data_IF_426256925307
#
_entry.id   IF_426256925307
#
_cell.length_a   1.000
_cell.length_b   1.000
_cell.length_c   1.000
_cell.angle_alpha   90.00
_cell.angle_beta   90.00
_cell.angle_gamma   90.00
#
_symmetry.space_group_name_H-M   'P 1'
#
loop_
_entity.id
_entity.type
_entity.pdbx_description
1 polymer ?
#
# COMPACT_ATOMS: atom_id res chain seq x y z
N UNK A 1 -2.31 11.99 7.48
CA UNK A 1 -1.36 12.06 8.53
C UNK A 1 -1.76 10.87 9.45
N UNK A 2 -2.62 9.79 9.04
CA UNK A 2 -3.19 8.70 9.93
C UNK A 2 -2.43 7.55 9.21
N UNK A 3 -1.15 7.08 8.75
CA UNK A 3 -0.81 6.03 8.56
C UNK A 3 -0.02 5.26 9.66
N UNK A 4 0.40 5.81 10.52
CA UNK A 4 1.24 4.25 11.42
C UNK A 4 0.65 3.81 12.45
N UNK A 5 -0.54 4.65 13.04
CA UNK A 5 -1.07 3.81 14.38
C UNK A 5 -1.58 2.37 13.99
N UNK A 6 -1.57 1.75 12.83
CA UNK A 6 -1.64 0.30 12.95
C UNK A 6 -0.83 -0.68 13.28
N UNK A 7 0.15 -0.38 13.31
CA UNK A 7 1.54 -1.31 13.59
C UNK A 7 1.57 -1.37 15.74
N UNK A 8 1.19 -0.65 16.23
CA UNK A 8 1.39 -0.40 17.64
C UNK A 8 -0.16 -1.54 18.28
N UNK A 9 -1.20 -1.65 17.66
CA UNK A 9 -2.53 -1.83 18.52
C UNK A 9 -2.71 -3.43 18.22
N UNK A 10 -1.66 -4.28 18.83
CA UNK A 10 -2.09 -5.78 19.50
C UNK A 10 -1.51 -5.91 20.68
N UNK A 11 -2.58 -5.29 21.63
CA UNK A 11 -3.03 -5.19 23.52
C UNK A 11 -4.35 -5.15 23.45
N UNK A 12 -4.96 -6.06 23.52
CA UNK A 12 -6.29 -6.42 23.80
C UNK A 12 -6.83 -5.59 25.21
N UNK A 13 -7.13 -4.37 25.44
CA UNK A 13 -8.00 -4.08 26.12
C UNK A 13 -9.53 -2.54 26.19
N UNK A 14 -10.23 -2.70 26.39
CA UNK A 14 -11.67 -2.53 26.18
C UNK A 14 -12.11 -1.32 25.44
N UNK A 15 -13.62 -1.50 24.77
CA UNK A 15 -14.25 -0.40 24.16
C UNK A 15 -13.78 1.10 24.68
N UNK A 16 -13.08 1.73 24.08
CA UNK A 16 -13.28 3.03 23.84
C UNK A 16 -13.72 3.75 22.42
N UNK A 17 -14.19 4.96 22.42
CA UNK A 17 -14.86 5.51 20.49
C UNK A 17 -13.48 5.09 19.94
N UNK A 18 -13.99 5.02 18.39
CA UNK A 18 -13.47 4.71 17.90
C UNK A 18 -13.02 6.02 17.46
N UNK A 19 -11.30 6.19 16.97
CA UNK A 19 -10.62 7.56 16.99
C UNK A 19 -10.72 8.28 15.97
N UNK A 20 -10.57 9.25 15.65
CA UNK A 20 -10.53 9.89 14.12
C UNK A 20 -9.77 9.47 13.16
N UNK A 21 -8.82 9.19 13.57
CA UNK A 21 -8.06 8.28 12.91
C UNK A 21 -8.56 7.22 11.49
N UNK A 22 -9.26 6.20 12.52
CA UNK A 22 -9.90 5.28 11.82
C UNK A 22 -10.83 5.73 10.61
N UNK A 23 -11.47 6.97 10.88
CA UNK A 23 -12.46 7.68 9.89
C UNK A 23 -11.82 8.53 8.89
N UNK A 24 -10.51 9.08 9.19
CA UNK A 24 -9.56 9.54 8.29
C UNK A 24 -8.97 8.51 7.26
N UNK A 25 -8.54 7.62 7.78
CA UNK A 25 -8.38 6.34 6.72
C UNK A 25 -9.42 5.94 5.69
N UNK A 26 -10.70 5.59 6.21
CA UNK A 26 -11.56 5.72 5.50
C UNK A 26 -12.10 6.76 4.80
N UNK A 27 -11.73 8.01 4.77
CA UNK A 27 -11.68 9.30 4.38
C UNK A 27 -11.21 9.49 2.88
N UNK A 28 -9.43 9.15 3.46
CA UNK A 28 -8.81 8.86 1.74
C UNK A 28 -9.25 8.03 0.46
N UNK A 29 -10.15 6.41 0.97
CA UNK A 29 -10.12 5.83 -0.05
C UNK A 29 -11.46 5.96 -0.42
N UNK A 30 -12.72 7.07 0.30
CA UNK A 30 -14.03 6.62 0.10
C UNK A 30 -14.55 7.01 -1.44
N UNK A 31 -13.58 8.19 -2.16
CA UNK A 31 -13.45 8.27 -3.48
C UNK A 31 -13.11 7.28 -4.54
N UNK A 32 -12.39 6.61 -3.99
CA UNK A 32 -11.94 5.77 -5.11
C UNK A 32 -12.83 4.81 -5.53
N UNK A 33 -13.44 3.48 -6.71
CA UNK A 33 -13.97 2.99 -7.57
C UNK A 33 -13.41 1.55 -6.89
N UNK A 34 -14.05 0.87 -6.65
CA UNK A 34 -13.95 -0.58 -6.48
C UNK A 34 -12.59 -0.57 -7.30
N UNK A 35 -12.55 -0.46 -8.62
CA UNK A 35 -11.83 -0.86 -9.65
C UNK A 35 -10.54 -0.13 -9.53
N UNK A 36 -10.44 0.76 -8.95
CA UNK A 36 -9.56 1.39 -8.29
C UNK A 36 -8.51 0.90 -7.25
N UNK A 37 -9.35 0.58 -6.33
CA UNK A 37 -9.26 -0.17 -5.63
C UNK A 37 -8.48 -1.85 -5.53
N UNK A 38 -9.04 -2.54 -6.48
CA UNK A 38 -8.60 -3.61 -6.88
C UNK A 38 -7.27 -3.80 -7.74
N UNK A 39 -6.60 -2.44 -8.35
CA UNK A 39 -5.60 -2.29 -9.29
C UNK A 39 -4.89 -1.86 -8.24
N UNK A 40 -4.63 -1.29 -6.95
CA UNK A 40 -3.95 -0.64 -6.60
C UNK A 40 -3.22 -2.20 -5.80
N UNK A 41 -4.14 -2.77 -4.66
CA UNK A 41 -4.16 -4.30 -4.17
C UNK A 41 -3.49 -4.71 -5.12
N UNK A 42 -3.53 -5.24 -6.27
CA UNK A 42 -2.99 -6.07 -7.82
C UNK A 42 -1.46 -5.53 -8.31
N UNK A 43 -1.25 -4.38 -7.64
CA UNK A 43 0.11 -3.86 -7.85
C UNK A 43 0.98 -3.74 -6.58
N UNK A 44 0.64 -3.85 -5.77
CA UNK A 44 0.85 -4.91 -4.14
C UNK A 44 1.80 -6.28 -3.82
N UNK A 45 0.53 -6.65 -4.58
CA UNK A 45 0.50 -8.26 -4.87
C UNK A 45 1.73 -8.84 -5.75
N UNK A 46 1.78 -8.27 -6.62
CA UNK A 46 2.83 -8.26 -8.50
C UNK A 46 3.98 -8.49 -6.81
N UNK A 47 4.20 -6.78 -6.59
CA UNK A 47 5.51 -6.56 -5.55
C UNK A 47 5.45 -7.73 -4.62
N UNK A 48 4.76 -8.06 -3.84
CA UNK A 48 5.18 -9.09 -2.59
C UNK A 48 5.06 -10.60 -3.25
N UNK A 49 4.62 -10.73 -4.14
CA UNK A 49 4.73 -11.95 -5.00
C UNK A 49 6.13 -12.22 -5.83
N UNK A 50 7.06 -11.43 -5.55
CA UNK A 50 8.24 -11.46 -6.09
C UNK A 50 9.24 -12.62 -5.34
N UNK A 51 9.69 -13.84 -5.51
CA UNK A 51 10.74 -14.50 -4.61
C UNK A 51 11.74 -14.15 -4.12
N UNK A 52 11.57 -14.61 -3.27
CA UNK A 52 12.53 -14.22 -2.05
C UNK A 52 12.20 -15.21 -0.79
N UNK A 53 13.58 -15.48 -0.14
CA UNK A 53 13.31 -15.82 1.37
C UNK A 53 11.44 -16.53 1.84
N UNK A 54 11.19 -17.31 2.56
CA UNK A 54 10.37 -17.64 2.73
C UNK A 54 9.76 -16.68 3.81
N UNK A 55 10.97 -16.48 4.85
CA UNK A 55 10.55 -14.92 5.75
C UNK A 55 9.77 -13.79 5.73
N UNK A 56 10.63 -13.72 4.49
CA UNK A 56 10.57 -12.05 3.61
C UNK A 56 9.56 -12.17 2.40
N UNK A 57 9.02 -13.10 1.87
CA UNK A 57 7.85 -13.13 1.18
C UNK A 57 6.17 -13.16 1.86
N UNK A 58 6.55 -13.90 3.18
CA UNK A 58 5.33 -13.68 4.56
C UNK A 58 5.41 -12.18 5.14
N UNK A 59 6.60 -12.01 5.13
CA UNK A 59 6.43 -10.12 6.20
C UNK A 59 6.27 -9.17 4.53
N UNK A 60 6.01 -9.37 3.43
CA UNK A 60 5.84 -8.78 1.94
C UNK A 60 4.35 -9.27 1.92
N UNK A 61 3.83 -10.36 2.36
CA UNK A 61 2.29 -10.99 1.72
C UNK A 61 1.51 -10.05 3.18
N UNK A 62 2.25 -10.21 4.33
CA UNK A 62 1.46 -9.79 5.23
C UNK A 62 1.40 -8.21 5.33
N UNK A 63 2.23 -7.28 4.88
CA UNK A 63 2.01 -5.92 4.52
C UNK A 63 1.30 -5.80 3.21
N UNK A 64 0.93 -6.09 2.07
CA UNK A 64 -0.16 -6.15 1.23
C UNK A 64 -1.22 -6.03 1.54
N UNK A 65 -1.46 -7.40 2.79
CA UNK A 65 -3.17 -7.58 2.81
C UNK A 65 -3.03 -6.87 4.22
N UNK A 66 -2.41 -5.89 4.99
CA UNK A 66 -2.56 -4.90 5.76
C UNK A 66 -2.98 -4.05 4.86
N UNK A 67 -2.40 -2.75 4.14
CA UNK A 67 -2.43 -1.82 2.91
C UNK A 67 -3.99 -2.60 2.46
N UNK A 68 -4.24 -3.41 1.53
CA UNK A 68 -5.61 -4.40 1.15
C UNK A 68 -6.99 -4.02 2.21
N UNK A 69 -6.67 -4.05 3.67
CA UNK A 69 -7.43 -3.61 4.59
C UNK A 69 -7.86 -2.57 4.64
N UNK A 70 -7.40 -1.30 4.49
CA UNK A 70 -7.03 -0.27 4.98
C UNK A 70 -7.76 0.39 3.49
N UNK A 71 -7.55 0.09 2.42
CA UNK A 71 -8.91 0.22 1.53
C UNK A 71 -9.69 -0.43 1.71
N UNK A 72 -10.41 -1.27 2.52
CA UNK A 72 -11.32 -1.93 2.72
C UNK A 72 -11.44 -3.03 2.10
N UNK A 73 -10.48 -3.76 1.04
CA UNK A 73 -10.34 -4.59 1.02
C UNK A 73 -10.06 -6.05 1.41
N UNK A 74 -11.30 -7.04 2.16
CA UNK A 74 -10.72 -8.28 2.45
C UNK A 74 -10.23 -9.48 1.68
N UNK A 75 -9.35 -10.47 2.42
CA UNK A 75 -9.16 -11.75 1.86
C UNK A 75 -10.09 -12.09 0.94
N UNK A 76 -11.23 -12.34 1.80
CA UNK A 76 -12.36 -13.33 0.09
C UNK A 76 -12.80 -12.03 -0.56
N UNK A 77 -12.63 -10.72 -0.63
CA UNK A 77 -13.02 -9.72 -1.82
C UNK A 77 -11.87 -10.60 -2.95
N UNK A 78 -10.46 -10.10 -2.35
CA UNK A 78 -9.19 -10.65 -3.15
C UNK A 78 -9.50 -11.85 -3.88
N UNK A 79 -9.86 -12.93 -3.06
CA UNK A 79 -10.17 -13.99 -3.47
C UNK A 79 -10.59 -14.43 -4.78
N UNK A 80 -12.15 -13.90 -4.62
CA UNK A 80 -13.33 -13.62 -5.51
C UNK A 80 -12.75 -12.55 -6.78
N UNK A 81 -11.85 -11.80 -6.74
CA UNK A 81 -11.55 -11.30 -7.53
C UNK A 81 -10.41 -12.11 -8.61
N UNK A 82 -9.76 -12.89 -7.94
CA UNK A 82 -8.94 -13.79 -8.82
C UNK A 82 -9.29 -15.12 -9.49
N UNK A 83 -10.60 -15.23 -8.80
CA UNK A 83 -11.20 -16.37 -9.54
C UNK A 83 -12.37 -15.76 -10.96
N UNK A 84 -12.48 -14.75 -10.73
CA UNK A 84 -13.89 -14.41 -11.18
C UNK A 84 -13.10 -13.54 -12.54
N UNK A 85 -12.20 -13.28 -12.65
CA UNK A 85 -11.50 -12.50 -13.51
C UNK A 85 -10.43 -12.24 -14.59
N UNK A 86 -10.35 -12.37 -15.67
CA UNK A 86 -8.75 -13.15 -16.71
C UNK A 86 -7.89 -11.67 -15.52
N UNK A 87 -6.73 -12.56 -15.56
CA UNK A 87 -5.35 -12.00 -14.51
C UNK A 87 -5.37 -10.61 -15.24
N UNK A 88 -5.40 -9.62 -14.44
CA UNK A 88 -5.19 -7.95 -14.79
C UNK A 88 -3.73 -8.22 -15.32
N UNK A 89 -3.73 -8.04 -16.57
CA UNK A 89 -2.23 -8.09 -17.20
C UNK A 89 -1.73 -6.14 -16.96
N UNK A 90 -0.19 -5.82 -16.51
CA UNK A 90 0.20 -4.62 -16.11
C UNK A 90 -0.34 -3.42 -16.58
N UNK A 91 -0.27 -3.48 -17.86
CA UNK A 91 -0.89 -2.04 -18.70
C UNK A 91 -2.59 -1.81 -18.15
N UNK A 92 -3.43 -2.98 -17.88
CA UNK A 92 -4.71 -2.72 -17.50
C UNK A 92 -4.39 -1.82 -15.98
N UNK A 93 -3.44 -2.73 -15.25
CA UNK A 93 -3.66 -2.46 -14.04
C UNK A 93 -2.84 -0.74 -13.67
N UNK A 94 -1.98 -0.26 -14.49
CA UNK A 94 -1.17 1.34 -14.64
C UNK A 94 -2.54 2.05 -15.38
N UNK A 95 -3.21 1.71 -16.82
CA UNK A 95 -4.21 2.48 -17.02
C UNK A 95 -5.20 3.20 -16.16
N UNK A 96 -5.57 1.89 -14.79
CA UNK A 96 -6.54 2.06 -14.13
C UNK A 96 -5.66 2.82 -12.52
N UNK A 97 -4.63 2.92 -12.53
CA UNK A 97 -3.80 3.99 -11.61
C UNK A 97 -3.87 4.95 -11.99
N UNK A 98 -3.78 5.33 -13.48
CA UNK A 98 -3.61 6.50 -14.23
C UNK A 98 -4.99 7.53 -14.11
N UNK A 99 -6.12 6.72 -13.51
CA UNK A 99 -7.11 7.26 -13.56
C UNK A 99 -7.44 8.24 -12.07
N UNK A 100 -6.70 7.58 -11.21
CA UNK A 100 -6.44 8.11 -9.73
C UNK A 100 -6.07 9.92 -9.68
N UNK A 101 -6.60 10.67 -9.38
CA UNK A 101 -6.52 12.39 -9.35
C UNK A 101 -5.79 12.58 -7.92
N UNK A 102 -6.14 11.97 -7.22
CA UNK A 102 -5.60 12.03 -5.65
C UNK A 102 -4.75 11.96 -5.28
N UNK A 103 -3.64 13.14 -5.26
CA UNK A 103 -2.07 12.63 -5.20
C UNK A 103 -2.02 11.75 -3.97
N UNK A 104 -2.10 12.41 -2.59
CA UNK A 104 -2.10 11.74 -1.31
C UNK A 104 -2.57 10.15 -1.53
N UNK A 105 -3.19 9.37 -2.17
CA UNK A 105 -3.62 8.44 -2.61
C UNK A 105 -2.46 7.95 -3.02
N UNK A 106 -2.11 8.31 -4.62
CA UNK A 106 -0.72 7.69 -5.14
C UNK A 106 0.85 7.73 -4.10
N UNK A 107 0.34 8.80 -3.72
CA UNK A 107 1.84 9.17 -2.84
C UNK A 107 1.76 7.95 -1.86
N UNK A 108 0.64 7.72 -1.01
CA UNK A 108 1.01 6.66 -0.24
C UNK A 108 0.51 5.04 -0.95
N UNK A 109 0.30 4.96 -2.08
CA UNK A 109 0.72 3.69 -2.64
C UNK A 109 2.07 3.61 -3.47
N UNK A 110 2.83 4.74 -3.72
CA UNK A 110 4.18 4.99 -4.12
C UNK A 110 5.11 4.16 -2.39
N UNK A 111 4.17 4.52 -1.69
CA UNK A 111 5.05 4.49 0.28
C UNK A 111 4.72 2.67 0.07
N UNK A 112 3.95 2.17 0.19
CA UNK A 112 3.40 1.05 0.35
C UNK A 112 3.89 0.36 -1.21
N UNK A 113 4.23 0.30 -1.89
CA UNK A 113 4.82 -0.20 -2.82
C UNK A 113 6.55 -0.33 -2.17
N UNK A 114 7.09 0.72 -2.41
CA UNK A 114 8.15 0.93 -1.86
C UNK A 114 8.98 0.00 -0.08
N UNK A 115 7.75 0.21 0.36
CA UNK A 115 7.75 -0.54 1.85
C UNK A 115 8.43 -1.92 1.51
N UNK A 116 7.48 -2.72 0.73
CA UNK A 116 7.15 -3.70 0.05
C UNK A 116 8.18 -4.33 -0.40
N UNK A 117 8.99 -3.58 -1.52
CA UNK A 117 10.38 -3.94 -2.42
C UNK A 117 11.75 -4.10 -1.04
N UNK A 118 11.84 -2.86 -0.15
CA UNK A 118 12.60 -3.03 1.08
C UNK A 118 12.58 -4.18 1.36
N UNK A 119 11.45 -5.05 1.90
CA UNK A 119 11.38 -6.21 2.64
C UNK A 119 11.76 -6.93 1.79
N UNK A 120 11.09 -7.28 0.32
CA UNK A 120 11.42 -8.72 -0.15
C UNK A 120 12.68 -8.78 -0.98
N UNK A 121 13.36 -7.25 -0.98
CA UNK A 121 14.94 -6.84 -1.22
C UNK A 121 15.53 -7.90 -2.53
N UNK A 122 14.11 -7.90 -3.73
CA UNK A 122 14.04 -8.36 -4.89
C UNK A 122 14.30 -7.61 -6.08
N UNK A 123 15.37 -7.48 -6.82
CA UNK A 123 15.90 -6.80 -7.88
C UNK A 123 14.91 -6.47 -8.84
N UNK A 124 14.52 -7.92 -9.10
CA UNK A 124 12.81 -7.89 -9.89
C UNK A 124 11.80 -6.77 -10.13
N UNK A 125 11.51 -7.45 -8.62
CA UNK A 125 10.76 -6.44 -7.79
C UNK A 125 10.51 -5.07 -7.54
N UNK A 126 12.09 -4.65 -7.37
CA UNK A 126 12.19 -3.07 -7.96
C UNK A 126 12.40 -2.46 -9.04
N UNK A 127 12.77 -2.95 -9.61
CA UNK A 127 12.65 -2.55 -11.59
C UNK A 127 11.45 -2.51 -11.98
N UNK A 128 10.49 -3.63 -11.60
CA UNK A 128 8.58 -3.78 -11.80
C UNK A 128 8.00 -1.97 -11.13
N UNK A 129 8.42 -2.04 -9.86
CA UNK A 129 8.14 -0.79 -8.75
C UNK A 129 8.82 0.64 -9.57
N UNK A 130 9.71 0.57 -10.09
CA UNK A 130 10.25 1.94 -10.39
C UNK A 130 9.54 1.56 -12.58
N UNK A 131 9.25 0.58 -13.15
CA UNK A 131 8.80 1.13 -14.45
C UNK A 131 7.57 1.44 -14.11
N UNK A 132 6.62 0.80 -13.48
CA UNK A 132 5.44 1.04 -13.48
C UNK A 132 5.24 2.43 -13.06
N UNK A 133 6.15 3.04 -11.68
CA UNK A 133 5.87 4.45 -11.20
C UNK A 133 6.38 5.45 -12.49
N UNK A 134 7.35 5.02 -13.12
CA UNK A 134 7.80 6.00 -14.54
C UNK A 134 6.50 6.13 -15.32
N UNK A 135 6.29 4.93 -15.68
CA UNK A 135 4.56 4.84 -16.64
C UNK A 135 3.47 5.47 -16.48
N UNK A 136 3.31 5.63 -14.98
CA UNK A 136 2.28 6.89 -14.31
C UNK A 136 3.02 8.15 -14.34
N UNK A 137 3.70 8.70 -14.54
CA UNK A 137 4.57 10.30 -14.77
C UNK A 137 4.92 10.27 -13.64
N UNK A 138 5.84 9.55 -13.04
CA UNK A 138 7.07 9.51 -11.35
C UNK A 138 8.33 9.40 -11.98
N UNK A 139 9.04 10.65 -11.83
CA UNK A 139 10.66 10.27 -11.81
C UNK A 139 10.69 9.52 -10.64
N UNK A 140 11.94 9.04 -10.93
CA UNK A 140 12.89 8.65 -10.07
C UNK A 140 13.40 9.24 -8.34
N UNK A 141 13.74 10.57 -8.65
CA UNK A 141 13.37 11.72 -7.43
C UNK A 141 12.23 11.79 -6.91
N UNK A 142 10.77 12.19 -7.97
CA UNK A 142 10.00 11.94 -7.11
C UNK A 142 9.66 11.40 -5.54
N UNK A 143 9.87 9.79 -6.64
CA UNK A 143 9.56 8.92 -5.77
C UNK A 143 10.56 8.97 -4.36
N UNK A 144 11.52 9.07 -4.12
CA UNK A 144 12.74 9.42 -3.28
C UNK A 144 11.98 10.54 -2.74
N UNK A 145 11.80 11.68 -2.90
CA UNK A 145 10.59 12.84 -1.93
C UNK A 145 10.18 12.20 -1.17
N UNK A 146 9.04 11.24 -1.94
CA UNK A 146 7.36 10.97 -1.25
C UNK A 146 8.12 9.76 -0.15
N UNK A 147 8.96 9.04 -0.21
CA UNK A 147 9.53 8.13 0.79
C UNK A 147 10.06 8.76 1.74
N UNK A 148 10.77 9.74 1.89
CA UNK A 148 11.55 9.95 2.57
C UNK A 148 10.89 11.50 3.52
N UNK A 149 9.52 11.94 2.71
CA UNK A 149 8.92 12.76 3.56
C UNK A 149 7.88 12.05 4.59
N UNK A 150 7.52 10.87 4.02
CA UNK A 150 6.58 9.82 4.79
C UNK A 150 7.26 8.90 6.03
N UNK A 151 8.46 8.79 5.93
CA UNK A 151 9.36 8.38 6.68
C UNK A 151 9.77 9.06 7.93
N UNK A 152 9.75 10.19 7.44
CA UNK A 152 10.04 11.50 8.59
C UNK A 152 8.73 11.78 9.07
N UNK A 153 7.96 11.68 8.86
CA UNK A 153 6.09 11.69 9.46
C UNK A 153 6.75 10.39 10.44
N UNK A 154 6.71 9.20 9.65
CA UNK A 154 6.66 7.99 10.87
C UNK A 154 7.64 8.41 12.10
N UNK A 155 8.86 8.96 11.94
CA UNK A 155 10.21 9.22 12.87
C UNK A 155 9.57 10.08 13.91
N UNK A 156 8.76 10.78 13.15
CA UNK A 156 8.34 12.09 14.43
C UNK A 156 7.24 11.39 15.13
N UNK A 157 6.28 10.56 15.00
CA UNK A 157 5.14 10.12 15.10
C UNK A 157 5.90 9.53 16.46
N UNK A 158 6.46 8.23 15.81
CA UNK A 158 7.17 7.33 17.07
C UNK A 158 7.86 8.30 18.16
N UNK A 159 8.84 9.28 17.92
CA UNK A 159 9.13 9.91 19.43
C UNK A 159 8.26 10.32 19.69
N UNK A 160 6.83 10.84 19.60
CA UNK A 160 5.82 11.33 20.27
C UNK A 160 5.57 9.92 21.08
N UNK A 161 4.76 8.86 20.65
CA UNK A 161 4.71 7.68 20.95
C UNK A 161 5.24 7.43 22.09
N UNK A 162 6.59 7.27 22.28
CA UNK A 162 7.81 6.77 23.04
C UNK A 162 7.65 8.06 24.01
N UNK A 163 7.60 8.79 24.04
CA UNK A 163 7.20 9.72 25.54
C UNK A 163 6.15 9.58 26.52
#
# INVERSE_FOLDING_TARGET
MGFFNFFSSQKETPKQPQSSEAQLQSDMFANLSQTQKFAMVTMLASLAAAPANAERTAMAQKMMFTDAAMMGITQDMMLNYMLTRTKPNAQMVISTLGTITDTEVLEWLIYCGYSIIVVNQNEKACSVFFDWWHKLGYEPEEIDRVVKETEAICNKMRQIINL
#
